data_IF_617526952282
#
_entry.id   IF_617526952282
#
_cell.length_a   1.000
_cell.length_b   1.000
_cell.length_c   1.000
_cell.angle_alpha   90.00
_cell.angle_beta   90.00
_cell.angle_gamma   90.00
#
_symmetry.space_group_name_H-M   'P 1'
#
loop_
_entity.id
_entity.type
_entity.pdbx_description
1 polymer ?
#
# COMPACT_ATOMS: atom_id res chain seq x y z
N UNK A 1 14.72 -15.43 28.62
CA UNK A 1 16.52 -14.71 28.96
C UNK A 1 16.59 -14.10 30.61
N UNK A 2 15.93 -14.83 31.26
CA UNK A 2 15.83 -13.67 32.64
C UNK A 2 16.49 -14.28 33.89
N UNK A 3 16.96 -15.61 33.87
CA UNK A 3 17.40 -16.24 34.56
C UNK A 3 18.91 -16.01 35.70
N UNK A 4 19.34 -15.10 34.79
CA UNK A 4 20.90 -14.97 35.31
C UNK A 4 21.45 -13.86 36.38
N UNK A 5 20.56 -13.16 36.55
CA UNK A 5 20.60 -11.64 37.45
C UNK A 5 20.08 -12.21 38.89
N UNK A 6 19.40 -13.15 39.02
CA UNK A 6 18.54 -13.86 40.38
C UNK A 6 19.60 -14.58 41.34
N UNK A 7 21.19 -14.60 40.97
CA UNK A 7 22.23 -15.60 41.86
C UNK A 7 23.08 -14.45 41.97
N UNK A 8 23.13 -13.23 41.99
CA UNK A 8 23.94 -12.25 42.19
C UNK A 8 23.49 -11.17 42.37
N UNK A 9 22.57 -10.80 43.51
CA UNK A 9 21.98 -9.80 44.56
C UNK A 9 22.85 -9.36 45.50
N UNK A 10 23.57 -8.32 45.79
CA UNK A 10 24.07 -7.88 47.24
C UNK A 10 23.17 -8.62 48.85
N UNK A 11 22.06 -8.10 48.53
CA UNK A 11 21.45 -9.00 49.62
C UNK A 11 21.50 -10.49 49.61
N UNK A 12 21.63 -10.92 48.60
CA UNK A 12 21.76 -12.56 48.39
C UNK A 12 23.14 -13.00 49.13
N UNK A 13 23.70 -12.39 48.34
CA UNK A 13 25.34 -12.48 48.96
C UNK A 13 25.65 -12.30 50.38
N UNK A 14 24.77 -10.59 50.82
CA UNK A 14 24.74 -10.42 52.41
C UNK A 14 24.30 -11.32 53.15
N UNK A 15 22.89 -12.21 52.44
CA UNK A 15 22.34 -13.32 53.89
C UNK A 15 22.81 -14.30 53.98
N UNK A 16 23.31 -15.00 52.56
CA UNK A 16 23.92 -15.97 52.95
C UNK A 16 25.71 -15.94 53.30
N UNK A 17 26.38 -14.96 53.85
CA UNK A 17 27.69 -14.31 54.59
C UNK A 17 26.86 -14.57 55.97
N UNK A 18 26.05 -14.14 56.76
CA UNK A 18 24.91 -13.78 57.78
C UNK A 18 24.93 -15.17 58.03
N UNK A 19 24.08 -15.92 57.27
CA UNK A 19 23.86 -17.42 57.41
C UNK A 19 24.89 -18.24 57.63
N UNK A 20 25.84 -18.48 57.28
CA UNK A 20 27.14 -18.73 57.51
C UNK A 20 27.96 -18.38 58.92
N UNK A 21 27.80 -17.27 59.40
CA UNK A 21 28.21 -16.32 60.35
C UNK A 21 27.60 -16.80 61.50
N UNK A 22 26.67 -17.23 61.63
CA UNK A 22 25.27 -17.99 62.33
C UNK A 22 25.22 -18.82 62.71
N UNK A 23 25.89 -20.04 61.64
CA UNK A 23 25.98 -21.70 61.82
C UNK A 23 27.24 -21.41 62.52
N UNK A 24 28.12 -20.41 62.04
CA UNK A 24 29.67 -20.57 62.45
C UNK A 24 29.66 -19.92 64.52
N UNK A 25 28.92 -19.18 64.33
CA UNK A 25 28.02 -18.88 66.00
C UNK A 25 27.83 -19.67 66.64
N UNK A 26 26.63 -20.41 66.06
CA UNK A 26 25.75 -21.64 66.99
C UNK A 26 26.93 -22.90 66.88
N UNK A 27 27.49 -23.46 65.81
CA UNK A 27 28.85 -24.73 66.17
C UNK A 27 29.76 -24.24 67.27
N UNK A 28 30.32 -23.12 67.38
CA UNK A 28 30.65 -22.48 68.66
C UNK A 28 30.23 -22.66 69.56
N UNK A 29 29.15 -22.26 69.76
CA UNK A 29 27.90 -22.37 71.46
C UNK A 29 27.99 -23.65 71.61
N UNK A 30 27.77 -24.40 70.29
CA UNK A 30 27.48 -26.32 70.83
C UNK A 30 28.26 -26.45 71.37
N UNK A 31 29.83 -25.83 70.26
CA UNK A 31 31.46 -26.59 71.17
C UNK A 31 31.77 -26.76 72.70
N UNK A 32 31.12 -25.14 72.52
CA UNK A 32 31.30 -24.67 74.11
C UNK A 32 30.08 -25.66 75.31
N UNK A 33 29.29 -26.05 75.02
CA UNK A 33 28.24 -26.57 75.97
C UNK A 33 29.18 -28.00 75.60
N UNK A 34 29.69 -28.74 75.12
CA UNK A 34 30.20 -29.99 74.75
C UNK A 34 31.60 -30.08 75.82
N UNK A 35 32.38 -29.41 75.89
CA UNK A 35 32.88 -28.84 76.75
C UNK A 35 33.27 -29.06 78.44
N UNK A 36 32.00 -30.12 78.87
CA UNK A 36 31.40 -30.06 80.20
C UNK A 36 33.06 -30.78 80.66
N UNK A 37 33.90 -30.08 81.42
CA UNK A 37 34.86 -30.87 81.76
C UNK A 37 36.06 -30.50 82.64
N UNK A 38 36.37 -29.35 82.96
CA UNK A 38 37.29 -28.55 83.93
C UNK A 38 36.75 -27.48 85.01
N UNK A 39 36.55 -27.98 86.26
CA UNK A 39 36.22 -27.27 87.32
C UNK A 39 36.67 -25.77 88.24
N UNK A 40 38.08 -25.84 87.21
CA UNK A 40 38.82 -24.54 87.14
C UNK A 40 38.74 -23.10 86.19
N UNK A 41 38.32 -23.62 85.00
CA UNK A 41 37.79 -22.49 83.92
C UNK A 41 36.25 -22.67 84.19
N UNK A 42 35.50 -23.10 84.54
CA UNK A 42 34.37 -22.96 84.82
C UNK A 42 33.11 -21.86 84.62
N UNK A 43 34.04 -20.95 85.59
CA UNK A 43 33.71 -19.37 85.71
C UNK A 43 34.10 -18.65 83.99
N UNK A 44 35.16 -18.89 83.33
CA UNK A 44 35.40 -18.21 82.14
C UNK A 44 34.74 -18.97 80.93
N UNK A 45 34.15 -20.50 81.08
CA UNK A 45 33.21 -20.94 80.18
C UNK A 45 31.86 -20.77 80.23
N UNK A 46 31.73 -20.16 81.69
CA UNK A 46 30.28 -20.09 81.71
C UNK A 46 29.94 -18.05 80.99
N UNK A 47 31.12 -17.31 80.96
CA UNK A 47 30.89 -16.05 80.52
C UNK A 47 31.36 -16.11 78.42
N UNK A 48 32.01 -17.05 78.29
CA UNK A 48 32.27 -17.45 76.58
C UNK A 48 30.72 -17.97 76.03
N UNK A 49 30.25 -18.23 77.16
CA UNK A 49 28.58 -19.07 76.78
C UNK A 49 27.56 -17.96 76.88
N UNK A 50 27.67 -17.03 77.55
CA UNK A 50 26.86 -16.28 77.85
C UNK A 50 27.32 -14.92 76.73
N UNK A 51 28.23 -14.91 76.19
CA UNK A 51 28.90 -13.93 75.04
C UNK A 51 28.32 -14.43 73.82
N UNK A 52 28.79 -15.76 73.48
CA UNK A 52 28.45 -16.58 72.23
C UNK A 52 26.52 -16.62 71.96
N UNK A 53 25.93 -16.42 73.06
CA UNK A 53 24.67 -16.46 72.99
C UNK A 53 24.36 -15.26 72.66
N UNK A 54 24.68 -13.70 73.42
CA UNK A 54 24.56 -12.84 72.66
C UNK A 54 24.82 -12.53 71.46
N UNK A 55 25.76 -13.03 70.78
CA UNK A 55 26.34 -12.71 69.56
C UNK A 55 25.34 -13.58 68.37
N UNK A 56 25.04 -14.65 68.95
CA UNK A 56 23.84 -14.90 68.60
C UNK A 56 22.54 -14.20 68.02
N UNK A 57 21.73 -13.83 69.48
CA UNK A 57 20.95 -12.94 69.56
C UNK A 57 20.94 -11.69 68.61
N UNK A 58 21.85 -11.08 68.37
CA UNK A 58 22.34 -10.17 67.62
C UNK A 58 22.16 -10.17 66.24
N UNK A 59 23.00 -11.90 66.09
CA UNK A 59 22.98 -12.02 64.37
C UNK A 59 21.36 -12.47 64.38
N UNK A 60 20.47 -13.37 64.65
CA UNK A 60 19.07 -13.56 64.37
C UNK A 60 18.41 -11.54 64.21
N UNK A 61 18.59 -10.63 65.41
CA UNK A 61 18.17 -9.65 64.65
C UNK A 61 18.55 -8.97 63.88
N UNK A 62 19.43 -9.16 63.22
CA UNK A 62 20.50 -8.60 61.79
C UNK A 62 19.68 -9.63 60.75
N UNK A 63 19.24 -11.05 60.97
CA UNK A 63 18.53 -11.62 59.92
C UNK A 63 17.11 -11.50 59.94
N UNK A 64 16.48 -11.15 60.92
CA UNK A 64 15.56 -10.48 60.85
C UNK A 64 15.25 -9.21 60.00
N UNK A 65 15.98 -8.02 60.23
CA UNK A 65 15.87 -6.96 59.39
C UNK A 65 15.91 -7.31 58.08
N UNK A 66 17.23 -7.79 57.86
CA UNK A 66 17.36 -8.20 56.26
C UNK A 66 16.14 -9.07 55.86
N UNK A 67 15.71 -9.89 56.06
CA UNK A 67 14.29 -10.58 55.70
C UNK A 67 13.68 -9.90 55.28
N UNK A 68 13.07 -8.81 56.27
CA UNK A 68 12.21 -7.55 56.36
C UNK A 68 12.54 -6.77 54.46
N UNK A 69 13.65 -6.37 54.77
CA UNK A 69 14.54 -5.78 53.15
C UNK A 69 13.96 -6.32 51.95
N UNK A 70 14.48 -7.60 52.20
CA UNK A 70 14.77 -8.42 50.88
C UNK A 70 12.87 -8.57 50.30
N UNK A 71 12.12 -8.60 51.92
CA UNK A 71 10.38 -8.66 50.95
C UNK A 71 10.32 -7.05 50.58
N UNK A 72 10.40 -6.39 50.61
CA UNK A 72 11.06 -5.21 49.95
C UNK A 72 11.30 -5.13 49.03
N UNK A 73 12.56 -5.46 48.85
CA UNK A 73 13.12 -5.60 47.26
C UNK A 73 12.47 -6.18 46.21
N UNK A 74 11.82 -7.45 46.91
CA UNK A 74 10.73 -8.72 45.90
C UNK A 74 9.95 -7.62 45.19
N UNK A 75 9.06 -6.90 46.11
CA UNK A 75 7.98 -6.18 45.97
C UNK A 75 8.48 -4.44 45.43
N UNK A 76 9.22 -4.37 45.25
CA UNK A 76 9.30 -3.09 43.88
C UNK A 76 10.00 -3.81 43.16
N UNK A 77 10.56 -5.08 42.98
CA UNK A 77 10.26 -5.70 41.52
C UNK A 77 9.67 -6.03 40.81
N UNK A 78 8.50 -6.69 41.60
CA UNK A 78 7.37 -7.04 41.10
C UNK A 78 6.74 -5.64 40.40
N UNK A 79 7.11 -3.95 41.30
CA UNK A 79 5.96 -3.24 40.91
C UNK A 79 6.74 -2.79 39.73
N UNK A 80 8.04 -2.89 39.39
CA UNK A 80 9.07 -2.00 38.24
C UNK A 80 8.83 -3.31 37.28
N UNK A 81 8.23 -4.88 37.08
CA UNK A 81 8.07 -5.30 36.80
C UNK A 81 6.95 -5.24 36.00
N UNK A 82 5.99 -5.10 36.71
CA UNK A 82 4.13 -4.54 36.08
C UNK A 82 4.18 -3.20 35.54
N UNK A 83 4.96 -2.25 35.72
CA UNK A 83 5.13 -0.92 34.93
C UNK A 83 5.87 -1.07 33.86
N UNK A 84 6.92 -1.73 33.61
CA UNK A 84 7.97 -2.41 32.61
C UNK A 84 6.74 -3.04 31.31
N UNK A 85 5.98 -3.47 32.03
CA UNK A 85 5.04 -4.26 30.91
C UNK A 85 3.62 -3.50 30.56
N UNK A 86 3.54 -2.59 31.55
CA UNK A 86 2.33 -1.89 30.79
C UNK A 86 3.35 -0.76 29.91
N UNK A 87 4.67 -0.27 29.80
CA UNK A 87 5.48 0.98 29.11
C UNK A 87 4.97 -0.06 27.72
N UNK A 88 5.41 -1.42 27.72
CA UNK A 88 6.02 -1.86 26.71
C UNK A 88 4.17 -2.19 26.02
N UNK A 89 2.80 -2.56 26.37
CA UNK A 89 2.05 -2.50 25.88
C UNK A 89 1.21 -1.25 25.74
N UNK A 90 1.61 0.21 26.19
CA UNK A 90 1.85 1.30 25.73
C UNK A 90 2.15 1.83 24.60
N UNK A 91 3.53 1.27 24.45
CA UNK A 91 4.19 1.36 23.08
C UNK A 91 3.97 0.76 21.73
N UNK A 92 3.02 -0.63 22.26
CA UNK A 92 2.73 -1.26 21.30
C UNK A 92 1.16 -0.70 20.68
N UNK A 93 0.11 -0.32 21.62
CA UNK A 93 -0.71 1.11 21.27
C UNK A 93 -0.28 2.23 20.54
N UNK A 94 0.80 2.68 20.88
CA UNK A 94 1.20 4.04 19.85
C UNK A 94 1.77 3.92 18.49
N UNK A 95 2.41 2.78 18.40
CA UNK A 95 2.71 2.06 17.26
C UNK A 95 1.69 1.83 16.01
N UNK A 96 0.52 1.53 16.55
CA UNK A 96 -0.56 0.66 16.27
C UNK A 96 -1.05 2.11 15.63
N UNK A 97 -1.26 2.61 16.49
CA UNK A 97 -1.76 4.18 16.15
C UNK A 97 -1.51 5.06 15.36
N UNK A 98 0.06 4.96 15.55
CA UNK A 98 0.99 5.62 14.15
C UNK A 98 0.92 4.95 12.67
N UNK A 99 0.69 3.62 12.85
CA UNK A 99 0.28 3.00 11.63
C UNK A 99 -0.62 3.11 10.92
N UNK A 100 -2.05 3.11 11.51
CA UNK A 100 -3.25 3.25 11.26
C UNK A 100 -3.20 4.67 10.76
N UNK A 101 -2.78 5.76 11.31
CA UNK A 101 -2.77 7.12 10.44
C UNK A 101 -1.92 7.61 9.34
N UNK A 102 -0.86 6.37 9.73
CA UNK A 102 -0.02 6.65 8.41
C UNK A 102 -0.51 6.17 6.71
N UNK A 103 -1.23 4.75 7.25
CA UNK A 103 -2.99 4.38 6.15
C UNK A 103 -3.58 5.14 5.73
N UNK A 104 -4.39 5.40 7.07
CA UNK A 104 -5.13 6.45 6.46
C UNK A 104 -4.56 7.96 5.93
N UNK A 105 -3.77 8.32 5.75
CA UNK A 105 -2.85 9.19 5.60
C UNK A 105 -2.97 8.78 3.74
N UNK A 106 -2.28 7.30 3.73
CA UNK A 106 -1.82 7.53 2.55
C UNK A 106 -2.92 7.16 1.79
N UNK A 107 -4.19 6.39 2.24
CA UNK A 107 -5.49 6.22 1.44
C UNK A 107 -6.41 7.77 1.30
N UNK A 108 -5.97 8.82 1.73
CA UNK A 108 -6.32 9.99 1.77
C UNK A 108 -5.50 10.70 0.64
N UNK A 109 -4.24 10.71 0.68
CA UNK A 109 -3.76 10.99 -0.52
C UNK A 109 -4.01 10.42 -1.95
N UNK A 110 -4.26 9.19 -1.81
CA UNK A 110 -5.18 8.37 -3.07
C UNK A 110 -6.20 9.12 -3.69
N UNK A 111 -7.20 9.26 -2.88
CA UNK A 111 -8.14 10.26 -3.48
C UNK A 111 -8.29 11.52 -3.36
N UNK A 112 -7.12 12.18 -2.90
CA UNK A 112 -6.99 13.36 -3.69
C UNK A 112 -6.46 13.29 -4.95
N UNK A 113 -5.41 12.63 -5.43
CA UNK A 113 -4.89 12.18 -6.40
C UNK A 113 -6.08 11.97 -7.64
N UNK A 114 -7.19 10.95 -7.19
CA UNK A 114 -8.26 10.63 -7.77
C UNK A 114 -9.23 11.29 -8.30
N UNK A 115 -9.32 12.48 -7.42
CA UNK A 115 -10.39 13.66 -7.14
C UNK A 115 -9.29 14.92 -8.64
N UNK A 116 -8.48 15.00 -8.57
CA UNK A 116 -7.29 15.53 -9.19
C UNK A 116 -7.54 15.61 -10.81
N UNK A 117 -7.19 13.96 -10.80
CA UNK A 117 -6.93 13.25 -12.10
C UNK A 117 -8.88 13.64 -12.89
N UNK A 118 -9.36 12.93 -12.14
CA UNK A 118 -11.12 13.55 -12.46
C UNK A 118 -12.13 15.10 -12.49
N UNK A 119 -11.09 15.98 -12.14
CA UNK A 119 -11.36 16.90 -11.81
C UNK A 119 -10.62 17.75 -13.27
N UNK A 120 -9.25 17.27 -13.56
CA UNK A 120 -8.85 17.77 -14.72
C UNK A 120 -9.53 17.15 -16.27
N UNK A 121 -9.77 15.94 -16.28
CA UNK A 121 -11.18 15.41 -17.05
C UNK A 121 -12.13 16.13 -17.37
N UNK A 122 -12.95 16.87 -16.20
CA UNK A 122 -14.05 17.40 -16.08
C UNK A 122 -13.86 18.68 -17.19
N UNK A 123 -12.76 19.52 -16.49
CA UNK A 123 -12.22 20.64 -16.81
C UNK A 123 -11.88 20.51 -18.58
N UNK A 124 -11.34 19.63 -18.74
CA UNK A 124 -11.22 19.32 -20.44
C UNK A 124 -12.55 19.19 -21.05
N UNK A 125 -13.50 18.02 -20.53
CA UNK A 125 -14.55 18.01 -20.65
C UNK A 125 -15.65 19.16 -21.04
N UNK A 126 -15.57 20.23 -20.48
CA UNK A 126 -16.10 21.35 -19.92
C UNK A 126 -15.68 22.12 -21.12
N UNK A 127 -14.44 22.50 -21.45
CA UNK A 127 -13.65 23.01 -22.39
C UNK A 127 -14.10 22.36 -23.94
N UNK A 128 -14.34 20.95 -24.08
CA UNK A 128 -14.89 20.55 -25.24
C UNK A 128 -16.40 20.83 -25.53
N UNK A 129 -17.05 21.33 -24.61
CA UNK A 129 -18.70 21.89 -25.06
C UNK A 129 -19.43 20.94 -25.71
N UNK A 130 -19.26 19.70 -25.84
CA UNK A 130 -19.99 18.54 -26.09
C UNK A 130 -21.38 19.15 -26.16
N UNK A 131 -22.33 19.04 -27.38
CA UNK A 131 -23.41 19.07 -27.70
C UNK A 131 -23.52 18.01 -27.72
N UNK A 132 -24.47 17.71 -26.35
CA UNK A 132 -25.19 16.27 -26.63
C UNK A 132 -26.06 15.96 -27.41
N UNK A 133 -26.99 16.68 -28.28
CA UNK A 133 -27.40 16.59 -29.30
C UNK A 133 -27.02 15.74 -30.14
N UNK A 134 -25.89 16.32 -31.15
CA UNK A 134 -24.76 15.88 -31.85
C UNK A 134 -23.73 14.26 -31.27
N UNK A 135 -23.42 14.23 -30.21
CA UNK A 135 -23.00 13.35 -29.83
C UNK A 135 -24.23 11.92 -29.75
N UNK A 136 -25.57 12.28 -29.50
CA UNK A 136 -27.01 11.45 -29.48
C UNK A 136 -27.55 10.92 -31.13
N UNK A 137 -27.13 12.15 -32.23
CA UNK A 137 -26.82 11.97 -33.38
C UNK A 137 -26.32 10.70 -33.97
N UNK A 138 -24.84 11.15 -33.60
CA UNK A 138 -23.48 10.35 -34.10
C UNK A 138 -23.83 8.93 -33.44
N UNK A 139 -24.30 8.92 -32.44
CA UNK A 139 -24.41 7.27 -31.43
C UNK A 139 -25.84 6.97 -32.33
N UNK A 140 -26.54 7.46 -32.56
CA UNK A 140 -27.70 6.80 -33.72
C UNK A 140 -27.36 6.17 -35.17
N UNK A 141 -26.47 7.20 -35.65
CA UNK A 141 -25.72 6.99 -36.48
C UNK A 141 -25.09 5.62 -36.74
N UNK A 142 -24.31 5.65 -35.78
CA UNK A 142 -22.87 4.27 -35.38
C UNK A 142 -23.69 3.29 -35.04
N UNK A 143 -24.95 3.37 -34.28
CA UNK A 143 -25.47 1.83 -33.62
C UNK A 143 -26.34 1.21 -35.34
N UNK A 144 -26.35 1.82 -36.32
CA UNK A 144 -27.23 1.22 -37.57
C UNK A 144 -26.09 0.11 -38.20
N UNK A 145 -24.37 0.32 -38.11
CA UNK A 145 -22.73 -0.40 -37.97
C UNK A 145 -22.96 -1.41 -37.33
N UNK A 146 -23.14 -0.91 -36.08
CA UNK A 146 -22.79 -1.87 -34.88
C UNK A 146 -23.45 -2.45 -33.88
N UNK A 147 -25.05 -2.94 -34.55
CA UNK A 147 -26.28 -3.10 -33.77
C UNK A 147 -25.68 -4.58 -34.85
N UNK A 148 -26.09 -5.80 -34.26
CA UNK A 148 -26.42 -6.95 -34.84
C UNK A 148 -28.10 -7.04 -35.46
N UNK A 149 -28.24 -7.27 -37.06
CA UNK A 149 -29.42 -7.09 -37.46
C UNK A 149 -30.92 -7.90 -36.06
N UNK A 150 -31.84 -7.24 -36.74
CA UNK A 150 -32.93 -7.44 -36.16
C UNK A 150 -33.52 -9.55 -36.58
N UNK A 151 -33.74 -9.98 -35.68
CA UNK A 151 -33.30 -11.91 -35.42
C UNK A 151 -32.21 -12.13 -36.28
N UNK A 152 -30.85 -11.86 -35.73
CA UNK A 152 -29.79 -12.31 -36.35
C UNK A 152 -29.22 -13.50 -34.60
N UNK A 153 -29.54 -14.13 -35.58
CA UNK A 153 -29.06 -15.95 -35.09
C UNK A 153 -27.67 -16.48 -35.06
N UNK A 154 -27.21 -16.33 -34.04
CA UNK A 154 -26.07 -16.91 -34.86
C UNK A 154 -25.31 -17.96 -34.89
N UNK A 155 -26.56 -19.07 -34.86
CA UNK A 155 -26.52 -20.44 -34.94
C UNK A 155 -27.43 -20.25 -36.72
N UNK A 156 -28.16 -19.52 -36.87
CA UNK A 156 -28.99 -19.40 -38.24
C UNK A 156 -27.92 -18.41 -39.40
N UNK A 157 -27.08 -18.91 -40.11
CA UNK A 157 -26.42 -18.41 -41.30
C UNK A 157 -26.68 -17.56 -42.27
N UNK A 158 -28.06 -17.48 -42.01
CA UNK A 158 -28.80 -17.13 -43.22
C UNK A 158 -28.57 -15.40 -43.16
N UNK A 159 -28.46 -14.94 -42.61
CA UNK A 159 -27.67 -13.40 -42.39
C UNK A 159 -26.59 -13.17 -42.16
N UNK A 160 -25.23 -12.78 -42.82
CA UNK A 160 -24.23 -12.66 -42.71
C UNK A 160 -24.01 -11.36 -42.04
N UNK A 161 -23.61 -10.82 -40.77
CA UNK A 161 -23.40 -9.49 -40.08
C UNK A 161 -23.03 -8.70 -41.29
N UNK A 162 -23.03 -7.43 -41.44
CA UNK A 162 -22.26 -6.59 -42.53
C UNK A 162 -20.84 -6.86 -41.81
N UNK A 163 -19.62 -6.53 -41.76
CA UNK A 163 -18.85 -6.43 -41.30
C UNK A 163 -18.30 -4.85 -41.05
N UNK A 164 -17.98 -4.38 -39.89
CA UNK A 164 -17.79 -3.03 -39.27
C UNK A 164 -16.90 -1.92 -40.38
N UNK A 165 -16.22 -2.44 -41.16
CA UNK A 165 -15.39 -1.64 -42.42
C UNK A 165 -15.99 -1.68 -43.93
N UNK A 166 -15.46 -0.87 -44.24
CA UNK A 166 -16.13 -0.62 -45.54
C UNK A 166 -15.52 -1.80 -46.50
N UNK A 167 -16.90 -2.41 -47.31
CA UNK A 167 -16.66 -3.51 -48.12
C UNK A 167 -15.76 -3.05 -49.29
N UNK A 168 -15.04 -3.96 -50.55
CA UNK A 168 -14.24 -3.52 -51.26
C UNK A 168 -15.51 -3.02 -52.38
N UNK A 169 -16.75 -3.36 -52.50
CA UNK A 169 -17.51 -3.17 -53.44
C UNK A 169 -17.97 -0.81 -53.47
N UNK A 170 -18.13 -0.96 -51.82
CA UNK A 170 -18.50 0.20 -51.02
C UNK A 170 -17.21 1.41 -51.84
N UNK A 171 -16.06 0.59 -51.79
CA UNK A 171 -14.69 1.52 -51.97
C UNK A 171 -14.62 1.75 -53.01
N UNK A 172 -14.84 0.29 -54.26
CA UNK A 172 -15.06 1.22 -55.69
C UNK A 172 -15.92 2.09 -56.10
N UNK A 173 -17.52 1.89 -55.83
CA UNK A 173 -18.30 2.83 -56.09
C UNK A 173 -17.87 4.74 -55.30
N UNK A 174 -16.86 4.51 -54.23
CA UNK A 174 -16.60 5.69 -53.57
C UNK A 174 -16.64 7.18 -55.11
N UNK A 175 -16.42 8.36 -54.67
CA UNK A 175 -15.53 9.35 -54.72
C UNK A 175 -14.40 9.22 -55.42
N UNK A 176 -13.30 8.49 -54.60
CA UNK A 176 -12.38 8.51 -54.43
C UNK A 176 -12.02 7.88 -55.67
N UNK A 177 -12.18 6.46 -56.10
CA UNK A 177 -11.82 5.69 -57.00
C UNK A 177 -13.02 6.41 -58.18
N UNK A 178 -13.84 6.96 -58.47
CA UNK A 178 -13.95 7.77 -59.77
C UNK A 178 -13.01 8.63 -60.22
N UNK A 179 -12.68 9.44 -59.09
CA UNK A 179 -11.73 10.51 -59.76
C UNK A 179 -10.25 9.53 -60.12
N UNK A 180 -9.98 8.77 -59.55
CA UNK A 180 -8.38 7.76 -60.07
C UNK A 180 -9.16 7.35 -61.50
N UNK A 181 -10.19 7.26 -61.87
CA UNK A 181 -10.68 6.19 -63.25
C UNK A 181 -10.45 7.60 -64.02
N UNK A 182 -11.34 8.56 -63.41
CA UNK A 182 -11.24 9.83 -64.35
C UNK A 182 -10.07 10.61 -64.71
N UNK A 183 -8.87 10.33 -63.61
CA UNK A 183 -7.48 11.02 -64.13
C UNK A 183 -7.21 9.57 -65.50
N UNK A 184 -7.26 8.64 -64.73
CA UNK A 184 -6.65 7.80 -65.84
C UNK A 184 -7.35 7.35 -67.44
N UNK A 185 -8.04 8.05 -67.44
CA UNK A 185 -9.21 8.08 -68.54
C UNK A 185 -8.43 9.10 -69.10
N UNK A 186 -8.31 10.60 -68.56
CA UNK A 186 -7.56 11.55 -69.03
C UNK A 186 -5.81 11.83 -69.67
N UNK A 187 -4.89 10.92 -68.91
CA UNK A 187 -3.94 10.28 -69.20
C UNK A 187 -3.89 9.55 -70.69
N UNK A 188 -5.09 8.41 -70.70
CA UNK A 188 -5.07 7.52 -71.96
C UNK A 188 -5.56 8.39 -73.20
N UNK A 189 -6.08 9.10 -73.19
CA UNK A 189 -6.78 9.95 -73.99
C UNK A 189 -5.62 11.04 -74.90
N UNK A 190 -4.78 11.00 -74.43
CA UNK A 190 -3.56 12.10 -75.26
C UNK A 190 -2.69 11.49 -76.18
N UNK A 191 -3.29 10.04 -76.66
CA UNK A 191 -1.58 9.99 -77.65
C UNK A 191 -2.85 8.75 -78.09
N UNK A 192 -3.93 9.39 -79.42
CA UNK A 192 -4.03 8.83 -80.47
C UNK A 192 -5.15 9.47 -81.67
N UNK A 193 -4.64 9.93 -82.98
CA UNK A 193 -5.28 10.41 -83.73
C UNK A 193 -5.94 11.70 -84.29
N UNK A 194 -5.16 12.39 -85.38
CA UNK A 194 -5.62 13.54 -86.42
C UNK A 194 -6.77 12.37 -86.88
N UNK A 195 -7.87 13.51 -87.47
CA UNK A 195 -8.83 13.26 -89.04
C UNK A 195 -10.14 13.51 -88.57
N UNK A 196 -10.81 14.53 -89.09
CA UNK A 196 -11.84 14.09 -89.90
C UNK A 196 -13.40 14.83 -89.48
N UNK A 197 -13.83 15.61 -90.35
CA UNK A 197 -14.58 16.21 -90.06
C UNK A 197 -16.64 15.42 -90.06
N UNK A 198 -17.78 16.53 -89.36
CA UNK A 198 -18.98 16.20 -88.94
C UNK A 198 -19.64 16.70 -88.00
N UNK A 199 -20.38 18.04 -88.65
CA UNK A 199 -21.85 18.20 -88.05
C UNK A 199 -22.53 17.20 -87.01
N UNK A 200 -23.36 18.08 -86.08
CA UNK A 200 -24.62 17.83 -85.25
C UNK A 200 -24.63 17.47 -84.15
N UNK A 201 -25.28 18.85 -83.26
CA UNK A 201 -26.38 18.68 -82.14
C UNK A 201 -26.64 18.73 -80.89
N UNK A 202 -26.17 19.02 -80.04
CA UNK A 202 -27.55 19.04 -79.11
C UNK A 202 -27.54 17.80 -78.69
N UNK A 203 -27.25 18.20 -76.79
CA UNK A 203 -28.38 18.43 -75.80
C UNK A 203 -27.57 18.90 -74.59
N UNK A 204 -27.58 19.89 -73.69
CA UNK A 204 -27.42 20.12 -72.38
C UNK A 204 -28.03 19.01 -71.46
N UNK A 205 -27.15 18.49 -70.08
CA UNK A 205 -27.91 18.95 -68.97
C UNK A 205 -27.05 17.90 -67.61
N UNK A 206 -25.92 19.58 -68.22
CA UNK A 206 -24.73 19.72 -67.10
C UNK A 206 -25.39 20.71 -65.81
N UNK A 207 -26.09 20.00 -64.75
CA UNK A 207 -26.22 20.31 -63.71
C UNK A 207 -24.85 20.19 -62.83
N UNK A 208 -24.27 21.22 -63.14
CA UNK A 208 -24.05 22.25 -61.90
C UNK A 208 -23.08 21.58 -61.05
N UNK A 209 -21.91 20.85 -61.25
CA UNK A 209 -21.31 20.75 -60.11
C UNK A 209 -19.80 20.20 -60.90
N UNK A 210 -19.00 21.67 -61.75
CA UNK A 210 -17.94 21.81 -62.09
C UNK A 210 -16.60 22.83 -61.38
N UNK A 211 -17.53 23.52 -60.53
CA UNK A 211 -16.38 24.58 -59.80
C UNK A 211 -16.39 23.95 -58.25
N UNK A 212 -16.06 23.18 -58.17
CA UNK A 212 -14.89 22.63 -57.23
C UNK A 212 -13.85 22.07 -57.11
N UNK A 213 -12.92 23.69 -57.45
CA UNK A 213 -11.32 23.58 -57.30
C UNK A 213 -11.06 22.49 -56.11
N UNK A 214 -10.15 21.55 -56.89
CA UNK A 214 -9.46 20.48 -56.35
C UNK A 214 -8.44 21.39 -54.56
N UNK A 215 -8.14 22.41 -54.77
CA UNK A 215 -7.51 23.19 -53.53
C UNK A 215 -8.62 23.32 -52.77
N UNK A 216 -9.56 23.33 -52.83
CA UNK A 216 -11.43 23.45 -51.70
C UNK A 216 -11.25 21.83 -50.81
N UNK A 217 -11.19 20.74 -51.67
CA UNK A 217 -11.21 19.23 -51.11
C UNK A 217 -9.97 18.71 -50.59
N UNK A 218 -9.00 19.99 -50.26
CA UNK A 218 -8.06 19.77 -50.00
C UNK A 218 -7.73 20.21 -48.77
N UNK A 219 -8.10 19.85 -47.92
CA UNK A 219 -8.39 20.35 -46.19
C UNK A 219 -6.99 21.12 -45.99
N UNK A 220 -6.68 22.09 -45.70
CA UNK A 220 -5.79 23.19 -44.99
C UNK A 220 -5.64 22.22 -43.65
N UNK A 221 -5.56 21.05 -43.48
CA UNK A 221 -5.46 20.03 -41.74
C UNK A 221 -4.18 20.68 -41.43
N UNK A 222 -4.03 21.58 -41.16
CA UNK A 222 -2.88 21.90 -40.14
C UNK A 222 -2.73 20.67 -39.43
N UNK A 223 -1.60 19.75 -38.95
CA UNK A 223 -1.48 18.55 -38.63
C UNK A 223 -0.64 19.20 -36.83
N UNK A 224 -0.73 20.10 -36.83
CA UNK A 224 0.70 20.61 -36.00
C UNK A 224 0.43 22.00 -35.20
N UNK A 225 -1.14 22.36 -34.58
CA UNK A 225 -1.38 23.61 -34.05
C UNK A 225 -0.74 24.08 -32.68
N UNK A 226 0.18 23.25 -32.29
CA UNK A 226 1.14 23.84 -31.42
C UNK A 226 2.60 23.80 -31.05
N UNK A 227 2.89 24.61 -32.06
CA UNK A 227 4.05 25.23 -31.77
C UNK A 227 4.01 26.66 -32.08
N UNK A 228 3.45 27.41 -31.59
CA UNK A 228 3.62 29.09 -30.78
C UNK A 228 3.30 29.17 -28.89
#
# INVERSE_FOLDING_TARGET
MDDLDAQNTPLVNLANDLLSEYNNSLRSLLGLLDTEGNRNTAAEASHNRIEASKKIVKLDENLQRLYGEIVQHQRRQEEIRQTQLLSIESGKAKLRFISNMLDAKSQLEQVVADAERKLATARVAKRADPKVAEIIEYAKKLSKFTMAPPNYDPNSGAVPPEPPYPVLVAMRAGVLSRYRAKKGAKEDNTDDEDMEEGDYMAAHDEAQFDDIDADDLLLSLDLNPDLE
#
